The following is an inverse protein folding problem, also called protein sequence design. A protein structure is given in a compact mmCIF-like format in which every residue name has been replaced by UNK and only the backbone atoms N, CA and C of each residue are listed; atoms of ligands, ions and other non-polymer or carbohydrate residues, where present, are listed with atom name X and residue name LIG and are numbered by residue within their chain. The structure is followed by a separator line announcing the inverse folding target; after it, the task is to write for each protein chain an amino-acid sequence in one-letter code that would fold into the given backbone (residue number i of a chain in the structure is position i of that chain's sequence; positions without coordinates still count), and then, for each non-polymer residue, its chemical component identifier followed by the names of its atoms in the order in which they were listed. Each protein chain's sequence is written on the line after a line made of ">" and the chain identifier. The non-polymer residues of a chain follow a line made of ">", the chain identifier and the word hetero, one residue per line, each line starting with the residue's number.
data_IF_634250420614
#
_entry.id   IF_634250420614
#
_cell.length_a   1.000
_cell.length_b   1.000
_cell.length_c   1.000
_cell.angle_alpha   90.00
_cell.angle_beta   90.00
_cell.angle_gamma   90.00
#
_symmetry.space_group_name_H-M   'P 1'
#
loop_
_entity.id
_entity.type
_entity.pdbx_description
1 polymer ?
#
# COMPACT_ATOMS: atom_id res chain seq x y z
N UNK A 1 -4.51 7.82 18.57
CA UNK A 1 -2.90 7.22 17.56
C UNK A 1 -1.77 7.18 18.89
N UNK A 2 -0.97 6.24 18.80
CA UNK A 2 0.08 6.17 19.16
C UNK A 2 0.86 7.60 19.07
N UNK A 3 1.98 8.35 20.34
CA UNK A 3 2.42 8.62 19.51
C UNK A 3 3.79 9.24 18.47
N UNK A 4 4.44 7.75 18.72
CA UNK A 4 5.14 7.10 17.37
C UNK A 4 4.50 7.31 15.87
N UNK A 5 3.27 6.78 15.71
CA UNK A 5 2.46 7.13 14.33
C UNK A 5 2.35 8.20 13.62
N UNK A 6 2.14 9.04 14.79
CA UNK A 6 1.82 10.84 14.61
C UNK A 6 2.95 11.47 14.28
N UNK A 7 4.25 11.03 14.28
CA UNK A 7 5.77 11.63 13.74
C UNK A 7 6.11 10.60 12.47
N UNK A 8 5.88 8.74 13.11
CA UNK A 8 6.64 7.85 12.08
C UNK A 8 5.78 8.30 10.33
N UNK A 9 4.77 8.73 10.29
CA UNK A 9 3.77 8.90 9.33
C UNK A 9 4.46 9.83 8.16
N UNK A 10 4.50 11.36 8.74
CA UNK A 10 4.89 12.34 8.29
C UNK A 10 6.19 12.10 7.79
N UNK A 11 7.22 11.52 8.18
CA UNK A 11 8.83 11.65 8.43
C UNK A 11 8.53 10.31 7.37
N UNK A 12 7.68 9.53 7.14
CA UNK A 12 7.91 8.12 6.01
C UNK A 12 7.45 8.80 4.59
N UNK A 13 6.51 9.49 4.64
CA UNK A 13 6.22 10.59 3.63
C UNK A 13 6.89 11.28 3.22
N UNK A 14 7.54 12.80 3.99
CA UNK A 14 8.25 13.30 3.41
C UNK A 14 8.67 13.19 2.23
N UNK A 15 9.84 12.21 2.36
CA UNK A 15 10.64 11.35 0.63
C UNK A 15 9.53 11.67 -0.57
N UNK A 16 8.83 11.19 -0.42
CA UNK A 16 7.74 11.00 -1.06
C UNK A 16 7.30 12.38 -2.38
N UNK A 17 6.98 13.30 -0.89
CA UNK A 17 6.15 14.28 -1.43
C UNK A 17 7.37 15.45 -1.39
N UNK A 18 8.23 15.77 -1.08
CA UNK A 18 9.28 16.51 -1.57
C UNK A 18 9.81 15.98 -3.19
N UNK A 19 9.98 14.45 -2.97
CA UNK A 19 10.67 13.97 -4.15
C UNK A 19 9.92 14.24 -5.94
N UNK A 20 8.52 14.11 -5.34
CA UNK A 20 7.56 13.72 -6.21
C UNK A 20 7.24 15.56 -6.77
N UNK A 21 7.41 16.63 -5.82
CA UNK A 21 7.59 17.75 -6.15
C UNK A 21 8.49 18.36 -6.60
N UNK A 22 9.48 17.75 -6.55
CA UNK A 22 10.79 18.18 -7.80
C UNK A 22 10.70 17.43 -8.62
N UNK A 23 9.94 16.59 -9.08
CA UNK A 23 9.81 15.69 -10.24
C UNK A 23 8.85 16.52 -11.33
N UNK A 24 7.73 17.66 -10.61
CA UNK A 24 6.96 17.96 -11.47
C UNK A 24 7.36 19.12 -11.60
N UNK A 25 8.61 19.70 -11.09
CA UNK A 25 9.13 21.40 -11.33
C UNK A 25 10.05 20.66 -12.45
N UNK A 26 10.27 19.64 -12.48
CA UNK A 26 11.41 19.21 -14.05
C UNK A 26 11.61 17.87 -14.37
N UNK A 27 10.73 18.12 -14.99
CA UNK A 27 9.77 16.43 -16.07
C UNK A 27 10.54 15.97 -16.54
N UNK A 28 11.63 16.25 -17.24
CA UNK A 28 12.47 16.00 -18.66
C UNK A 28 13.54 15.31 -18.21
N UNK A 29 14.16 15.38 -16.87
CA UNK A 29 14.98 14.50 -16.42
C UNK A 29 15.03 12.90 -16.14
N UNK A 30 13.68 12.87 -15.22
CA UNK A 30 12.77 11.78 -15.12
C UNK A 30 11.99 11.10 -16.18
N UNK A 31 11.60 11.84 -17.16
CA UNK A 31 11.08 11.15 -18.36
C UNK A 31 11.54 10.43 -19.30
N UNK A 32 13.18 10.76 -19.08
CA UNK A 32 14.28 10.03 -20.44
C UNK A 32 14.47 8.79 -19.24
N UNK A 33 14.71 8.90 -18.24
CA UNK A 33 14.92 7.42 -16.83
C UNK A 33 13.63 6.30 -17.20
N UNK A 34 12.25 7.12 -17.20
CA UNK A 34 11.10 6.41 -17.34
C UNK A 34 10.69 5.44 -18.90
N UNK A 35 11.34 6.23 -19.67
CA UNK A 35 11.38 4.81 -21.09
C UNK A 35 11.01 3.66 -21.20
N UNK A 36 12.82 3.45 -20.95
CA UNK A 36 12.80 2.30 -21.24
C UNK A 36 11.82 0.73 -19.95
N UNK A 37 11.43 1.72 -18.99
CA UNK A 37 10.40 0.86 -18.49
C UNK A 37 9.08 1.37 -18.53
N UNK A 38 8.66 2.28 -18.76
CA UNK A 38 6.98 2.62 -19.16
C UNK A 38 6.59 2.15 -20.67
N UNK A 39 7.82 1.66 -21.64
CA UNK A 39 7.42 1.32 -23.09
C UNK A 39 7.12 -0.42 -22.78
N UNK A 40 7.42 -0.66 -21.37
CA UNK A 40 6.97 -1.80 -21.35
C UNK A 40 5.83 -2.66 -20.47
N UNK A 41 5.67 -1.64 -19.41
CA UNK A 41 4.31 -1.28 -18.48
C UNK A 41 3.13 -0.67 -19.22
N UNK A 42 3.28 0.42 -20.37
CA UNK A 42 1.78 0.62 -20.81
C UNK A 42 1.38 -0.03 -21.80
N UNK A 43 2.23 -1.28 -22.40
CA UNK A 43 0.78 -1.99 -23.29
C UNK A 43 0.73 -3.06 -22.00
N UNK A 44 0.79 -3.67 -21.38
CA UNK A 44 0.55 -4.68 -20.53
C UNK A 44 -0.80 -4.01 -19.74
N UNK A 45 -0.64 -2.46 -18.97
CA UNK A 45 -1.51 -2.24 -18.58
C UNK A 45 -2.83 -1.45 -19.33
N UNK A 46 -2.36 -1.47 -20.67
CA UNK A 46 -3.74 -1.26 -21.81
C UNK A 46 -4.15 -2.45 -21.91
N UNK A 47 -3.40 -3.47 -22.12
CA UNK A 47 -4.16 -5.03 -22.38
C UNK A 47 -5.19 -5.19 -21.27
N UNK A 48 -4.57 -4.95 -19.86
CA UNK A 48 -5.38 -4.90 -18.47
C UNK A 48 -6.58 -3.86 -18.47
N UNK A 49 -6.66 -3.28 -19.41
CA UNK A 49 -7.78 -2.54 -19.37
C UNK A 49 -7.50 -0.93 -18.84
N UNK A 50 -6.47 -0.67 -18.59
CA UNK A 50 -6.09 0.71 -17.88
C UNK A 50 -4.92 1.64 -18.87
N UNK A 51 -6.40 2.73 -19.02
CA UNK A 51 -6.28 3.89 -20.08
C UNK A 51 -4.53 4.61 -19.32
N UNK A 52 -3.75 4.24 -20.18
CA UNK A 52 -2.35 4.89 -19.75
C UNK A 52 -2.11 5.76 -20.57
N UNK A 53 -1.58 7.18 -20.52
CA UNK A 53 -0.56 7.89 -21.62
C UNK A 53 0.21 7.01 -22.13
N UNK A 54 0.84 7.35 -23.51
CA UNK A 54 1.98 6.71 -23.93
C UNK A 54 3.27 8.19 -23.37
N UNK A 55 3.09 9.04 -23.48
CA UNK A 55 3.78 10.77 -23.07
C UNK A 55 4.58 9.92 -21.70
N UNK A 56 6.01 9.97 -21.34
CA UNK A 56 6.69 9.69 -20.21
C UNK A 56 6.34 10.45 -19.61
N UNK A 57 6.91 11.90 -19.95
CA UNK A 57 6.36 13.01 -19.33
C UNK A 57 5.04 13.01 -18.12
N UNK A 58 4.05 13.06 -19.26
CA UNK A 58 2.49 12.55 -18.49
C UNK A 58 2.57 11.62 -17.41
N UNK A 59 3.27 10.52 -17.46
CA UNK A 59 3.25 9.58 -16.55
C UNK A 59 4.19 9.89 -15.49
N UNK A 60 5.31 10.38 -15.69
CA UNK A 60 5.53 11.34 -14.23
C UNK A 60 5.40 11.89 -13.52
N UNK A 61 4.46 13.12 -14.43
CA UNK A 61 3.38 13.77 -13.54
C UNK A 61 2.52 13.20 -12.79
N UNK A 62 1.90 11.74 -13.66
CA UNK A 62 0.93 11.19 -12.95
C UNK A 62 1.22 10.58 -11.47
N UNK A 63 2.40 9.79 -11.65
CA UNK A 63 3.53 9.44 -10.76
C UNK A 63 3.44 10.33 -9.66
N UNK A 64 3.99 11.65 -9.85
CA UNK A 64 4.21 12.24 -8.63
C UNK A 64 3.01 12.75 -7.88
N UNK A 65 1.67 13.37 -8.43
CA UNK A 65 0.41 13.78 -8.14
C UNK A 65 -0.01 12.10 -7.18
N UNK A 66 0.01 10.74 -7.49
CA UNK A 66 -0.21 9.87 -6.74
C UNK A 66 0.75 9.71 -5.57
N UNK A 67 2.25 10.14 -5.67
CA UNK A 67 3.22 9.97 -4.37
C UNK A 67 2.78 11.46 -3.35
N UNK A 68 2.55 12.64 -4.15
CA UNK A 68 2.06 13.98 -3.15
C UNK A 68 0.57 13.50 -2.18
N UNK A 69 -0.29 13.47 -3.34
CA UNK A 69 -1.62 12.66 -2.92
C UNK A 69 -1.77 12.00 -1.81
N UNK A 70 -1.04 10.43 -1.65
CA UNK A 70 -0.75 9.46 -1.15
C UNK A 70 -0.04 9.85 0.49
N UNK A 71 1.42 10.38 0.01
CA UNK A 71 1.98 11.04 1.00
C UNK A 71 1.27 11.88 1.41
N UNK A 72 0.28 12.76 1.46
CA UNK A 72 -0.10 14.06 2.27
C UNK A 72 -1.45 12.94 2.95
N UNK A 73 -1.90 11.83 2.28
CA UNK A 73 -2.75 10.92 2.87
C UNK A 73 -2.47 10.31 4.17
N UNK A 74 -1.43 9.87 3.96
CA UNK A 74 -0.40 8.97 4.85
C UNK A 74 -0.05 9.93 6.17
N UNK A 75 0.28 11.14 5.70
CA UNK A 75 1.33 12.04 6.72
C UNK A 75 -0.25 12.70 7.85
N UNK A 76 -1.71 12.81 7.15
CA UNK A 76 -2.28 13.11 7.87
C UNK A 76 -3.47 12.22 8.58
N UNK A 77 -2.93 11.02 7.82
CA UNK A 77 -3.99 9.32 8.38
C UNK A 77 -4.94 8.89 7.92
N UNK A 78 -5.23 9.77 6.97
CA UNK A 78 -6.27 9.66 6.09
C UNK A 78 -5.70 8.40 4.66
N UNK A 79 -6.71 7.04 5.18
CA UNK A 79 -6.66 6.00 5.21
C UNK A 79 -5.06 5.48 4.75
N UNK A 80 -4.05 5.23 6.03
CA UNK A 80 -2.84 5.59 5.72
C UNK A 80 -2.37 3.59 5.29
N UNK A 81 -3.01 2.78 5.16
CA UNK A 81 -2.73 1.31 5.09
C UNK A 81 -2.89 1.60 3.25
N UNK A 82 -3.97 2.17 2.76
CA UNK A 82 -3.85 2.19 1.06
C UNK A 82 -2.74 3.03 0.78
N UNK A 83 -2.78 4.42 1.28
CA UNK A 83 -1.38 5.75 0.80
C UNK A 83 -0.27 4.79 1.49
N UNK A 84 0.31 4.00 1.98
CA UNK A 84 1.57 2.89 2.32
C UNK A 84 1.33 1.98 0.97
N UNK A 85 0.16 1.33 0.91
CA UNK A 85 0.57 0.16 -0.07
C UNK A 85 0.85 0.98 -1.59
N UNK A 86 0.07 2.22 -1.81
CA UNK A 86 0.43 2.52 -3.09
C UNK A 86 1.78 3.46 -2.81
N UNK A 87 1.86 3.90 -2.01
CA UNK A 87 3.63 4.32 -1.91
C UNK A 87 4.36 3.31 -2.47
N UNK A 88 4.36 2.41 -1.95
CA UNK A 88 5.29 0.93 -1.97
C UNK A 88 4.92 0.45 -3.56
N UNK A 89 3.82 0.30 -3.86
CA UNK A 89 4.07 0.46 -5.75
C UNK A 89 4.23 1.25 -6.31
N UNK A 90 4.16 2.54 -6.57
CA UNK A 90 4.82 3.63 -7.09
C UNK A 90 6.05 3.37 -6.88
N UNK A 91 6.78 2.78 -5.82
CA UNK A 91 8.52 3.28 -5.85
C UNK A 91 9.17 2.02 -6.40
N UNK A 92 8.54 0.61 -6.93
CA UNK A 92 8.76 -0.37 -7.42
C UNK A 92 9.49 0.18 -9.19
N UNK A 93 8.50 0.39 -9.73
CA UNK A 93 8.88 0.82 -11.38
C UNK A 93 9.65 1.73 -11.15
N UNK A 94 9.24 3.48 -10.29
CA UNK A 94 10.01 4.49 -10.43
C UNK A 94 11.99 4.28 -9.95
N UNK A 95 12.03 3.01 -9.43
CA UNK A 95 13.30 2.77 -8.50
C UNK A 95 13.78 1.61 -9.96
N UNK A 96 13.52 0.96 -10.48
CA UNK A 96 14.01 0.38 -11.63
C UNK A 96 13.87 1.05 -12.93
N UNK A 97 13.35 2.60 -12.92
CA UNK A 97 13.41 3.13 -13.93
C UNK A 97 15.22 4.20 -13.53
N UNK A 98 14.95 4.93 -12.20
CA UNK A 98 15.60 5.87 -11.45
C UNK A 98 17.36 5.43 -11.34
N UNK A 99 17.24 3.77 -10.59
CA UNK A 99 18.54 3.49 -10.00
C UNK A 99 18.91 2.36 -10.69
N UNK A 100 19.09 1.63 -11.82
CA UNK A 100 20.02 0.42 -12.61
C UNK A 100 21.21 0.66 -12.04
N UNK A 101 21.62 0.31 -10.89
CA UNK A 101 23.29 0.10 -10.64
C UNK A 101 23.86 -0.65 -11.45
N UNK A 102 23.31 -1.46 -12.03
CA UNK A 102 24.00 -2.62 -12.57
C UNK A 102 24.33 -2.43 -14.66
N UNK A 103 23.89 -0.74 -14.78
CA UNK A 103 24.20 -0.29 -16.23
C UNK A 103 25.23 0.74 -16.06
N UNK A 104 26.15 0.96 -14.90
CA UNK A 104 26.85 2.20 -14.87
C UNK A 104 28.37 1.35 -14.81
N UNK A 105 29.23 1.64 -15.64
CA UNK A 105 30.80 1.01 -15.70
C UNK A 105 31.47 1.72 -14.94
N UNK A 106 31.97 2.98 -14.29
CA UNK A 106 32.22 3.36 -13.89
C UNK A 106 31.67 3.05 -11.68
N UNK A 107 32.99 2.86 -11.10
CA UNK A 107 32.69 2.41 -10.00
C UNK A 107 32.21 3.38 -9.36
N UNK A 108 32.29 4.32 -8.88
CA UNK A 108 31.98 5.27 -7.71
C UNK A 108 30.52 5.89 -8.44
N UNK A 109 29.84 5.92 -9.87
CA UNK A 109 28.79 6.01 -9.82
C UNK A 109 27.71 4.74 -9.39
N UNK A 110 28.14 3.28 -10.04
CA UNK A 110 27.60 1.91 -9.41
C UNK A 110 27.37 2.20 -8.56
N UNK A 111 27.89 2.42 -7.22
CA UNK A 111 28.32 2.20 -5.96
C UNK A 111 27.18 3.10 -5.42
N UNK A 112 27.08 4.59 -5.81
CA UNK A 112 25.78 5.53 -5.43
C UNK A 112 24.79 5.20 -6.00
N UNK A 113 24.76 4.69 -6.94
CA UNK A 113 23.21 4.18 -7.62
C UNK A 113 22.60 2.60 -6.50
N UNK A 114 23.61 1.85 -6.47
CA UNK A 114 23.33 0.75 -5.49
C UNK A 114 22.95 1.42 -3.76
N UNK A 115 23.69 2.32 -3.42
CA UNK A 115 23.04 2.27 -2.17
C UNK A 115 21.44 3.69 -2.50
N UNK A 116 21.47 4.34 -3.54
CA UNK A 116 19.60 4.31 -3.64
C UNK A 116 19.09 3.60 -4.19
N UNK A 117 19.22 2.48 -4.60
CA UNK A 117 18.32 1.21 -4.72
C UNK A 117 18.07 0.66 -3.76
N UNK A 118 18.99 -0.10 -2.56
CA UNK A 118 18.74 0.02 -1.63
C UNK A 118 18.05 0.64 -0.48
N UNK A 119 18.23 1.93 -0.66
CA UNK A 119 17.21 3.13 0.32
C UNK A 119 15.91 3.02 0.02
N UNK A 120 15.31 2.68 -1.99
CA UNK A 120 14.55 2.72 -1.68
C UNK A 120 13.83 1.16 -1.54
N UNK A 121 14.40 0.20 -1.63
CA UNK A 121 14.07 -1.15 -0.77
C UNK A 121 13.74 -1.04 0.03
N UNK A 122 14.49 -0.10 1.41
CA UNK A 122 14.39 -0.01 2.77
C UNK A 122 12.70 0.58 3.23
N UNK A 123 12.53 1.63 2.10
CA UNK A 123 11.67 2.52 2.09
C UNK A 123 10.26 1.59 1.78
N UNK A 124 10.41 0.60 0.77
CA UNK A 124 9.14 -0.11 0.74
C UNK A 124 9.24 -1.46 2.11
N UNK A 125 9.98 -1.44 2.30
CA UNK A 125 9.98 -2.58 3.53
C UNK A 125 9.05 -1.61 4.44
N UNK A 126 9.78 -0.20 4.82
CA UNK A 126 8.75 0.53 6.03
C UNK A 126 7.25 0.55 5.30
N UNK A 127 7.16 0.74 3.84
CA UNK A 127 5.80 1.07 3.66
C UNK A 127 4.53 -0.37 3.62
N UNK A 128 5.39 -1.60 3.22
CA UNK A 128 4.59 -2.88 3.56
C UNK A 128 4.21 -2.93 5.24
N UNK A 129 5.43 -3.11 5.91
CA UNK A 129 4.94 -2.70 7.31
C UNK A 129 3.73 -1.71 7.98
N UNK A 130 3.85 -0.24 7.12
CA UNK A 130 2.65 0.86 7.28
C UNK A 130 1.75 0.41 6.87
N UNK A 131 1.56 -0.62 5.62
CA UNK A 131 0.41 -0.66 5.00
C UNK A 131 -0.84 -2.05 5.61
N UNK A 132 0.42 -2.95 6.53
CA UNK A 132 -0.30 -3.84 7.12
C UNK A 132 -0.70 -3.29 8.88
N UNK A 133 -0.46 -2.55 9.20
CA UNK A 133 -0.85 -1.66 10.41
C UNK A 133 -2.19 -1.17 10.34
N UNK A 134 -2.93 -2.06 11.99
CA UNK A 134 -4.34 -2.22 11.96
C UNK A 134 -4.54 -1.07 13.02
N UNK A 135 -3.54 -0.37 13.35
CA UNK A 135 -3.67 0.62 14.40
C UNK A 135 -4.21 0.31 15.81
N UNK A 136 -3.94 -1.19 16.28
CA UNK A 136 -4.82 -1.94 17.39
C UNK A 136 -6.25 -2.09 17.23
N UNK A 137 -7.03 -1.60 16.00
CA UNK A 137 -8.17 -1.51 16.09
C UNK A 137 -8.28 -3.20 14.97
N UNK A 138 -9.34 -3.83 15.74
CA UNK A 138 -9.60 -5.29 15.05
C UNK A 138 -10.05 -4.76 13.70
N UNK A 139 -9.21 -5.62 12.91
CA UNK A 139 -9.23 -5.45 11.18
C UNK A 139 -10.66 -6.13 10.92
N UNK A 140 -11.22 -5.34 9.79
CA UNK A 140 -12.61 -5.75 9.26
C UNK A 140 -12.57 -7.11 8.90
N UNK A 141 -12.21 -8.09 8.66
CA UNK A 141 -12.25 -9.47 8.59
C UNK A 141 -12.34 -10.45 10.03
N UNK A 142 -11.59 -9.50 11.62
CA UNK A 142 -11.81 -10.14 12.66
C UNK A 142 -13.12 -9.41 12.90
N UNK A 143 -13.53 -8.53 12.59
CA UNK A 143 -15.13 -7.93 12.81
C UNK A 143 -15.75 -9.45 12.51
N UNK A 144 -15.92 -9.43 11.32
CA UNK A 144 -17.13 -10.01 10.17
C UNK A 144 -16.66 -11.91 10.93
N UNK A 145 -15.22 -12.20 11.22
CA UNK A 145 -14.94 -13.89 12.05
C UNK A 145 -15.51 -13.38 13.18
N UNK A 146 -15.28 -12.40 14.15
CA UNK A 146 -15.75 -12.15 15.63
C UNK A 146 -17.99 -12.35 15.58
N UNK A 147 -17.93 -11.56 14.54
CA UNK A 147 -19.34 -11.24 14.36
C UNK A 147 -20.33 -13.11 14.34
N UNK A 148 -19.70 -13.87 12.98
CA UNK A 148 -19.92 -15.38 13.00
C UNK A 148 -19.69 -15.64 13.82
N UNK A 149 -18.91 -15.75 14.62
CA UNK A 149 -18.96 -16.66 15.77
C UNK A 149 -19.65 -15.98 17.00
N UNK A 150 -20.08 -14.67 17.19
CA UNK A 150 -21.04 -14.74 18.02
C UNK A 150 -22.50 -15.52 17.78
N UNK A 151 -22.62 -15.18 16.50
CA UNK A 151 -23.89 -15.72 16.14
C UNK A 151 -23.77 -17.18 15.81
N UNK A 152 -23.06 -17.82 16.11
CA UNK A 152 -22.91 -19.37 16.25
C UNK A 152 -22.68 -19.75 17.47
N UNK A 153 -22.77 -19.01 18.81
CA UNK A 153 -22.47 -19.19 19.86
C UNK A 153 -23.98 -19.10 20.60
N UNK A 154 -24.66 -18.08 20.17
CA UNK A 154 -26.09 -17.58 20.31
C UNK A 154 -27.16 -19.73 19.05
N UNK A 155 -27.06 -19.04 18.42
CA UNK A 155 -27.80 -20.38 17.73
C UNK A 155 -27.27 -21.71 18.45
N UNK A 156 -26.33 -22.13 19.13
CA UNK A 156 -25.57 -23.40 19.36
C UNK A 156 -26.80 -23.19 21.08
N UNK A 157 -26.67 -21.31 21.88
CA UNK A 157 -27.66 -21.81 22.87
C UNK A 157 -29.25 -22.07 22.75
N UNK A 158 -29.60 -21.31 21.42
CA UNK A 158 -31.38 -21.32 21.32
C UNK A 158 -31.33 -22.96 20.65
N UNK A 159 -30.33 -23.79 20.50
CA UNK A 159 -31.05 -24.98 19.78
C UNK A 159 -31.22 -25.80 21.17
N UNK A 160 -29.52 -25.46 21.97
CA UNK A 160 -30.09 -26.03 23.15
C UNK A 160 -31.21 -26.10 24.29
N UNK A 161 -31.51 -24.90 24.14
CA UNK A 161 -32.85 -24.25 25.04
C UNK A 161 -33.96 -25.15 24.50
N UNK A 162 -34.07 -25.19 22.90
CA UNK A 162 -34.97 -25.53 22.68
C UNK A 162 -35.31 -27.16 22.44
N UNK A 163 -34.13 -27.99 22.62
CA UNK A 163 -34.16 -29.50 23.35
C UNK A 163 -33.92 -29.68 24.42
N UNK A 164 -33.84 -28.74 25.56
CA UNK A 164 -34.34 -29.05 26.69
C UNK A 164 -36.01 -28.87 27.23
N UNK A 165 -36.31 -28.13 26.39
CA UNK A 165 -37.65 -27.62 26.81
C UNK A 165 -38.52 -28.62 25.86
N UNK A 166 -38.10 -29.42 24.65
CA UNK A 166 -38.90 -30.66 23.58
C UNK A 166 -38.62 -31.29 25.13
N UNK A 167 -37.42 -32.13 25.57
CA UNK A 167 -37.62 -33.05 26.54
C UNK A 167 -38.50 -33.41 27.90
N UNK A 168 -38.64 -31.75 27.98
CA UNK A 168 -39.62 -31.78 29.59
C UNK A 168 -41.15 -31.42 28.80
N UNK A 169 -41.30 -30.67 27.91
CA UNK A 169 -42.43 -31.12 27.27
C UNK A 169 -42.72 -32.72 26.75
N UNK A 170 -42.17 -33.44 26.45
CA UNK A 170 -42.27 -34.99 26.30
C UNK A 170 -42.31 -36.02 27.72
N UNK A 171 -41.42 -35.02 29.14
CA UNK A 171 -42.05 -35.78 30.15
C UNK A 171 -43.35 -35.51 30.68
N UNK A 172 -43.76 -34.59 30.87
CA UNK A 172 -44.77 -34.05 31.32
C UNK A 172 -46.34 -34.72 30.60
N UNK A 173 -46.23 -35.60 29.02
CA UNK A 173 -47.03 -36.34 28.57
C UNK A 173 -47.43 -37.38 29.16
N UNK A 174 -46.32 -38.22 29.54
CA UNK A 174 -46.51 -39.40 30.34
C UNK A 174 -46.83 -39.57 31.77
#
# INVERSE_FOLDING_TARGET
>A
MTVSRLIARPMLASIFVVGAAAALKNTAGPAVKADPVTSRLVPLARKAGIPLPEDPETLVKINAGVQIGAGLALATGRAPRISAAVLAASLVPTTLAGHRFWEFDDATQRTQQRLHFFKNVSLVGGLIIASGDTEGQPGVAWRARRAARDARREARRLAHDARREARLAASRVR
#
